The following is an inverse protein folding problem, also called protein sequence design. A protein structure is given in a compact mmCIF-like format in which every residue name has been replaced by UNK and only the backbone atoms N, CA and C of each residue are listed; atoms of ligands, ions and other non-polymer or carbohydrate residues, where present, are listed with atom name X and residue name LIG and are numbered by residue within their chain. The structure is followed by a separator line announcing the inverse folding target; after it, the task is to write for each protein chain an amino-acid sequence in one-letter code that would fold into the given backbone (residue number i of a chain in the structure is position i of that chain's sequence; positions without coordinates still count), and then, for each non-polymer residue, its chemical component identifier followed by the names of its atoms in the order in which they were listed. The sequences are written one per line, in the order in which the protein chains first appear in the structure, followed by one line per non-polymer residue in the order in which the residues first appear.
data_IF_444833940794
#
_entry.id   IF_444833940794
#
_cell.length_a   1.000
_cell.length_b   1.000
_cell.length_c   1.000
_cell.angle_alpha   90.00
_cell.angle_beta   90.00
_cell.angle_gamma   90.00
#
_symmetry.space_group_name_H-M   'P 1'
#
loop_
_entity.id
_entity.type
_entity.pdbx_description
1 polymer ?
#
# COMPACT_ATOMS: atom_id res chain seq x y z
N UNK A 1 4.04 31.75 -14.55
CA UNK A 1 5.59 30.63 -14.18
C UNK A 1 6.01 29.46 -14.71
N UNK A 2 6.41 29.70 -16.36
CA UNK A 2 6.51 28.79 -16.77
C UNK A 2 8.14 27.88 -16.71
N UNK A 3 7.74 26.57 -16.13
CA UNK A 3 8.51 25.45 -15.52
C UNK A 3 9.82 25.64 -17.05
N UNK A 4 11.26 25.28 -16.95
CA UNK A 4 11.80 24.75 -17.99
C UNK A 4 11.41 23.30 -18.37
N UNK A 5 11.75 22.92 -19.54
CA UNK A 5 11.59 21.70 -19.79
C UNK A 5 12.24 20.64 -19.26
N UNK A 6 13.54 20.67 -18.50
CA UNK A 6 13.98 20.18 -18.02
C UNK A 6 13.72 19.16 -16.58
N UNK A 7 12.87 20.65 -15.95
CA UNK A 7 12.09 20.05 -14.75
C UNK A 7 10.50 19.47 -15.06
N UNK A 8 10.04 19.91 -16.15
CA UNK A 8 8.44 19.13 -16.87
C UNK A 8 8.95 17.11 -16.61
N UNK A 9 10.61 17.24 -17.65
CA UNK A 9 10.62 15.73 -17.71
C UNK A 9 10.81 15.14 -16.30
N UNK A 10 12.00 15.76 -15.74
CA UNK A 10 12.23 15.03 -14.41
C UNK A 10 11.27 14.76 -13.22
N UNK A 11 9.85 16.03 -13.40
CA UNK A 11 8.76 15.49 -12.24
C UNK A 11 7.72 14.17 -13.33
N UNK A 12 7.90 14.01 -14.31
CA UNK A 12 7.21 12.81 -15.12
C UNK A 12 7.62 11.95 -14.77
N UNK A 13 9.60 12.22 -14.65
CA UNK A 13 10.23 10.59 -14.34
C UNK A 13 9.96 10.25 -13.45
N UNK A 14 9.92 11.20 -12.09
CA UNK A 14 9.48 10.71 -10.61
C UNK A 14 8.09 10.51 -10.34
N UNK A 15 7.38 10.82 -10.92
CA UNK A 15 5.58 10.80 -11.02
C UNK A 15 5.81 9.19 -11.60
N UNK A 16 6.68 8.40 -12.15
CA UNK A 16 6.71 7.29 -13.19
C UNK A 16 7.08 6.37 -12.10
N UNK A 17 8.48 6.46 -11.51
CA UNK A 17 9.04 6.15 -10.98
C UNK A 17 8.57 5.77 -9.47
N UNK A 18 8.29 6.50 -9.04
CA UNK A 18 7.36 6.36 -8.00
C UNK A 18 6.00 5.35 -7.82
N UNK A 19 5.40 5.85 -8.72
CA UNK A 19 4.37 4.64 -9.37
C UNK A 19 4.78 3.01 -9.50
N UNK A 20 6.36 2.81 -10.42
CA UNK A 20 6.83 1.75 -10.50
C UNK A 20 6.91 1.01 -9.43
N UNK A 21 7.87 1.52 -8.27
CA UNK A 21 7.99 1.32 -6.85
C UNK A 21 6.99 0.82 -6.10
N UNK A 22 5.69 1.54 -6.32
CA UNK A 22 4.51 1.56 -5.09
C UNK A 22 3.77 0.08 -6.34
N UNK A 23 3.84 0.19 -7.59
CA UNK A 23 3.21 -1.29 -8.23
C UNK A 23 3.87 -2.60 -7.70
N UNK A 24 5.18 -2.72 -7.91
CA UNK A 24 5.46 -3.41 -7.44
C UNK A 24 5.55 -4.22 -5.92
N UNK A 25 5.35 -3.29 -5.12
CA UNK A 25 5.39 -3.21 -3.77
C UNK A 25 3.67 -3.82 -3.53
N UNK A 26 2.60 -3.60 -4.18
CA UNK A 26 1.44 -4.11 -4.22
C UNK A 26 1.58 -5.58 -4.94
N UNK A 27 1.95 -5.48 -6.08
CA UNK A 27 2.01 -7.10 -6.76
C UNK A 27 2.68 -8.33 -5.78
N UNK A 28 4.22 -7.72 -5.09
CA UNK A 28 4.67 -8.66 -4.05
C UNK A 28 2.88 -9.21 -2.78
N UNK A 29 2.53 -7.80 -2.62
CA UNK A 29 1.43 -8.07 -1.55
C UNK A 29 -0.23 -8.75 -1.71
N UNK A 30 -0.17 -8.71 -3.26
CA UNK A 30 -1.48 -9.56 -3.74
C UNK A 30 -0.82 -10.90 -4.11
N UNK A 31 0.63 -11.46 -4.57
CA UNK A 31 0.67 -12.53 -4.98
C UNK A 31 1.48 -13.70 -4.63
N UNK A 32 2.49 -12.50 -2.92
CA UNK A 32 3.44 -12.99 -2.42
C UNK A 32 5.12 -13.46 -2.82
N UNK A 33 5.69 -12.73 -4.12
CA UNK A 33 6.83 -12.97 -3.94
C UNK A 33 7.67 -13.24 -3.02
N UNK A 34 7.31 -13.04 -2.14
CA UNK A 34 8.76 -13.39 -1.01
C UNK A 34 9.59 -11.86 -0.89
N UNK A 35 9.71 -10.68 -1.66
CA UNK A 35 10.24 -9.55 -1.56
C UNK A 35 10.35 -8.81 -0.67
N UNK A 36 8.62 -8.91 0.16
CA UNK A 36 8.83 -8.22 1.54
C UNK A 36 7.22 -8.82 2.39
N UNK A 37 6.66 -9.54 1.23
CA UNK A 37 5.79 -10.59 1.71
C UNK A 37 5.43 -12.02 1.94
N UNK A 38 5.59 -12.40 2.69
CA UNK A 38 5.95 -13.91 2.67
C UNK A 38 4.50 -14.72 1.86
N UNK A 39 4.83 -15.52 1.14
CA UNK A 39 3.81 -16.02 0.43
C UNK A 39 2.73 -16.47 1.37
N UNK A 40 2.73 -17.09 2.06
CA UNK A 40 1.46 -17.19 3.36
C UNK A 40 0.69 -16.07 4.06
N UNK A 41 1.70 -14.85 3.71
CA UNK A 41 0.90 -13.65 4.17
C UNK A 41 0.16 -12.96 2.71
N UNK A 42 0.40 -13.20 1.67
CA UNK A 42 -0.38 -12.81 0.10
C UNK A 42 -1.70 -12.66 0.24
N UNK A 43 -2.17 -11.82 -0.45
CA UNK A 43 -3.35 -11.00 -0.63
C UNK A 43 -4.89 -12.92 -0.91
N UNK A 44 -4.09 -12.84 -2.12
CA UNK A 44 -4.56 -14.02 -2.96
C UNK A 44 -4.40 -15.37 -1.85
N UNK A 45 -3.51 -15.55 -0.74
CA UNK A 45 -3.51 -17.08 -0.16
C UNK A 45 -4.70 -16.17 0.85
N UNK A 46 -5.18 -15.80 1.57
CA UNK A 46 -6.48 -15.21 2.80
C UNK A 46 -5.45 -14.10 3.53
N UNK A 47 -4.62 -13.47 3.31
CA UNK A 47 -3.60 -12.71 3.74
C UNK A 47 -4.60 -11.22 3.76
N UNK A 48 -4.56 -10.53 4.71
CA UNK A 48 -5.72 -9.44 4.66
C UNK A 48 -4.63 -8.07 4.91
N UNK A 49 -4.92 -7.15 3.56
CA UNK A 49 -3.80 -5.88 3.26
C UNK A 49 -4.17 -5.50 4.66
N UNK A 50 -5.36 -4.91 5.23
CA UNK A 50 -5.08 -3.96 6.42
C UNK A 50 -4.96 -4.18 7.80
N UNK A 51 -4.50 -6.20 8.37
CA UNK A 51 -4.16 -6.19 9.48
C UNK A 51 -3.11 -5.72 9.90
N UNK A 52 -2.34 -5.74 8.94
CA UNK A 52 -0.56 -4.86 9.26
C UNK A 52 -0.92 -3.74 9.92
N UNK A 53 -1.75 -2.82 9.28
CA UNK A 53 -1.94 -1.60 9.33
C UNK A 53 -3.08 -1.23 10.29
N UNK A 54 -3.97 -1.31 10.15
CA UNK A 54 -5.02 -0.81 10.75
C UNK A 54 -4.95 -1.64 12.20
N UNK A 55 -4.45 -2.93 12.77
CA UNK A 55 -4.75 -3.57 13.60
C UNK A 55 -3.65 -2.89 14.48
N UNK A 56 -2.39 -1.96 14.46
CA UNK A 56 -1.44 -1.90 14.91
C UNK A 56 -1.01 -0.67 15.14
N UNK A 57 -1.06 -0.20 13.75
CA UNK A 57 -0.50 1.58 13.34
C UNK A 57 -1.76 2.85 14.37
N UNK A 58 -2.61 2.62 14.20
CA UNK A 58 -3.47 3.45 14.67
C UNK A 58 -3.47 3.88 16.06
N UNK A 59 -3.16 5.02 16.71
CA UNK A 59 -2.99 5.97 17.85
C UNK A 59 -3.69 6.66 18.36
N UNK A 60 -4.16 7.03 19.63
CA UNK A 60 -5.07 8.20 20.11
C UNK A 60 -6.49 8.24 20.28
N UNK A 61 -7.95 9.01 20.05
CA UNK A 61 -8.65 9.23 20.49
C UNK A 61 -9.63 7.82 19.02
N UNK A 62 -9.06 8.36 17.76
CA UNK A 62 -10.17 6.90 17.34
C UNK A 62 -9.38 5.95 17.14
N UNK A 63 -8.36 5.21 18.01
CA UNK A 63 -7.18 4.16 17.51
C UNK A 63 -8.53 2.25 17.42
N UNK A 64 -9.66 2.85 18.78
CA UNK A 64 -10.51 1.70 18.36
C UNK A 64 -10.99 1.52 17.32
N UNK A 65 -11.84 2.58 16.86
CA UNK A 65 -12.83 2.88 15.21
C UNK A 65 -11.32 2.28 14.30
N UNK A 66 -10.65 2.55 14.27
CA UNK A 66 -9.60 2.19 12.89
C UNK A 66 -9.59 0.70 13.38
N UNK A 67 -9.19 -0.10 14.33
CA UNK A 67 -8.53 -0.97 14.58
C UNK A 67 -10.01 -2.36 14.42
N UNK A 68 -11.23 -1.42 14.68
CA UNK A 68 -12.00 -1.93 14.52
C UNK A 68 -12.54 -2.84 12.90
N UNK A 69 -11.65 -1.72 11.94
CA UNK A 69 -12.11 -2.15 10.62
C UNK A 69 -10.98 -3.26 10.13
N UNK A 70 -9.65 -3.48 11.12
CA UNK A 70 -8.50 -4.36 10.50
C UNK A 70 -9.51 -5.61 10.21
N UNK A 71 -8.84 -6.04 9.06
CA UNK A 71 -9.14 -7.46 8.44
C UNK A 71 -10.94 -7.96 8.33
N UNK A 72 -11.45 -6.76 7.66
CA UNK A 72 -12.89 -6.30 6.95
C UNK A 72 -12.53 -6.50 5.83
N UNK A 73 -13.47 -7.38 5.11
CA UNK A 73 -13.27 -8.18 3.51
C UNK A 73 -13.52 -6.84 2.71
N UNK A 74 -14.47 -5.90 3.02
CA UNK A 74 -15.05 -4.22 1.86
C UNK A 74 -13.77 -3.89 2.64
N UNK A 75 -13.02 -3.28 3.54
CA UNK A 75 -12.00 -2.24 3.59
C UNK A 75 -10.76 -3.23 3.23
N UNK A 76 -10.14 -3.92 3.25
CA UNK A 76 -9.47 -4.92 2.50
C UNK A 76 -9.47 -4.67 1.25
N UNK A 77 -10.50 -4.83 0.25
CA UNK A 77 -10.66 -4.20 -1.15
C UNK A 77 -10.18 -3.07 -1.53
N UNK A 78 -10.88 -1.95 -0.23
CA UNK A 78 -10.35 -0.34 -0.40
C UNK A 78 -9.22 -0.24 0.07
N UNK A 79 -8.50 -0.30 0.73
CA UNK A 79 -7.04 -0.37 1.54
C UNK A 79 -5.97 -0.64 0.35
#
# INVERSE_FOLDING_TARGET
MSYSLALRHIDAILRIGLGWIFLWAFLDKLFGFGLGTAPEKAWLAGGSPTSGFLANSPTGPFANAFNTLAGVAWVDWLF
#
